data_IF_497774757161
#
_entry.id   IF_497774757161
#
_cell.length_a   1.000
_cell.length_b   1.000
_cell.length_c   1.000
_cell.angle_alpha   90.00
_cell.angle_beta   90.00
_cell.angle_gamma   90.00
#
_symmetry.space_group_name_H-M   'P 1'
#
loop_
_entity.id
_entity.type
_entity.pdbx_description
1 polymer ?
2 non-polymer ?
#
# COMPACT_ATOMS: atom_id res chain seq x y z
N UNK A 3 -15.43 13.14 -3.56
CA UNK A 3 -14.68 12.43 -2.54
C UNK A 3 -13.19 12.65 -2.71
N UNK A 4 -12.53 13.08 -1.64
CA UNK A 4 -11.13 13.47 -1.71
C UNK A 4 -10.32 12.63 -0.75
N UNK A 5 -9.15 12.19 -1.20
CA UNK A 5 -8.25 11.36 -0.40
C UNK A 5 -7.08 12.22 0.05
N UNK A 6 -6.82 12.23 1.35
CA UNK A 6 -5.70 12.95 1.94
C UNK A 6 -4.64 11.93 2.35
N UNK A 7 -3.39 12.24 2.01
CA UNK A 7 -2.27 11.34 2.29
C UNK A 7 -1.33 11.95 3.31
N UNK A 8 -0.66 11.08 4.07
CA UNK A 8 0.27 11.48 5.11
C UNK A 8 1.60 10.79 4.88
N UNK A 9 2.70 11.49 5.18
CA UNK A 9 4.04 10.96 4.99
C UNK A 9 4.82 11.11 6.28
N UNK A 10 5.24 10.00 6.86
CA UNK A 10 5.97 9.98 8.12
C UNK A 10 7.32 9.30 7.92
N UNK A 11 8.32 9.76 8.65
CA UNK A 11 9.64 9.17 8.60
C UNK A 11 10.36 9.43 7.29
N UNK A 12 11.65 9.09 7.28
CA UNK A 12 12.46 9.33 6.10
C UNK A 12 11.98 8.52 4.90
N UNK A 13 11.78 7.22 5.10
CA UNK A 13 11.31 6.36 4.00
C UNK A 13 9.95 6.82 3.47
N UNK A 14 9.00 7.06 4.38
CA UNK A 14 7.69 7.51 3.96
C UNK A 14 7.74 8.82 3.21
N UNK A 15 8.50 9.78 3.72
CA UNK A 15 8.61 11.07 3.05
C UNK A 15 9.23 10.93 1.68
N UNK A 16 10.28 10.11 1.54
CA UNK A 16 10.93 9.97 0.26
C UNK A 16 10.01 9.29 -0.76
N UNK A 17 9.33 8.21 -0.36
CA UNK A 17 8.47 7.53 -1.31
C UNK A 17 7.26 8.39 -1.66
N UNK A 18 6.78 9.19 -0.71
CA UNK A 18 5.68 10.10 -1.02
C UNK A 18 6.10 11.20 -1.97
N UNK A 19 7.30 11.74 -1.78
CA UNK A 19 7.80 12.77 -2.68
C UNK A 19 7.99 12.22 -4.09
N UNK A 20 8.52 11.01 -4.20
CA UNK A 20 8.68 10.42 -5.53
C UNK A 20 7.34 10.07 -6.16
N UNK A 21 6.37 9.64 -5.34
CA UNK A 21 5.03 9.39 -5.84
C UNK A 21 4.39 10.66 -6.37
N UNK A 22 4.58 11.78 -5.65
CA UNK A 22 4.03 13.04 -6.12
C UNK A 22 4.74 13.51 -7.39
N UNK A 23 6.05 13.29 -7.48
CA UNK A 23 6.76 13.59 -8.72
C UNK A 23 6.16 12.81 -9.88
N UNK A 24 5.99 11.50 -9.69
CA UNK A 24 5.43 10.65 -10.74
C UNK A 24 4.03 11.11 -11.13
N UNK A 25 3.20 11.45 -10.15
CA UNK A 25 1.82 11.81 -10.44
C UNK A 25 1.73 13.17 -11.12
N UNK A 26 2.57 14.11 -10.70
CA UNK A 26 2.62 15.40 -11.38
C UNK A 26 3.12 15.26 -12.80
N UNK A 27 4.04 14.32 -13.04
CA UNK A 27 4.49 14.06 -14.40
C UNK A 27 3.40 13.42 -15.23
N UNK A 28 2.58 12.56 -14.62
CA UNK A 28 1.50 11.91 -15.36
C UNK A 28 0.49 12.92 -15.85
N UNK A 29 0.19 13.94 -15.05
CA UNK A 29 -0.67 15.01 -15.49
C UNK A 29 0.18 16.14 -16.08
N UNK A 30 -0.50 17.19 -16.55
CA UNK A 30 0.21 18.33 -17.10
C UNK A 30 0.46 19.41 -16.07
N UNK A 31 1.22 19.09 -15.03
CA UNK A 31 1.47 20.00 -13.92
C UNK A 31 2.97 20.17 -13.76
N UNK A 32 3.44 21.39 -14.00
CA UNK A 32 4.86 21.70 -13.87
C UNK A 32 5.29 21.59 -12.40
N UNK A 33 6.58 21.37 -12.15
CA UNK A 33 7.09 21.37 -10.78
C UNK A 33 6.73 22.62 -10.00
N UNK A 34 6.47 23.72 -10.69
CA UNK A 34 6.05 24.97 -10.06
C UNK A 34 4.57 24.98 -9.72
N UNK A 35 3.92 23.81 -9.72
CA UNK A 35 2.50 23.68 -9.36
C UNK A 35 1.61 24.53 -10.26
N UNK A 36 2.00 24.65 -11.53
CA UNK A 36 1.23 25.38 -12.53
C UNK A 36 0.89 24.41 -13.66
N UNK A 37 -0.38 24.37 -14.04
CA UNK A 37 -0.81 23.47 -15.10
C UNK A 37 -0.17 23.89 -16.41
N UNK A 38 0.31 22.92 -17.18
CA UNK A 38 0.89 23.18 -18.49
C UNK A 38 -0.16 22.98 -19.58
N UNK A 39 0.05 23.67 -20.70
CA UNK A 39 -0.92 23.65 -21.78
C UNK A 39 -1.01 22.27 -22.42
N UNK A 40 0.07 21.83 -23.05
CA UNK A 40 0.11 20.54 -23.74
C UNK A 40 -1.09 20.32 -24.66
N UNK A 45 -9.64 15.51 -19.27
CA UNK A 45 -10.15 14.15 -19.28
C UNK A 45 -9.75 13.41 -18.01
N UNK A 46 -8.52 13.63 -17.56
CA UNK A 46 -7.99 12.97 -16.37
C UNK A 46 -8.56 13.63 -15.13
N UNK A 47 -9.33 12.87 -14.35
CA UNK A 47 -9.93 13.38 -13.12
C UNK A 47 -8.84 13.56 -12.07
N UNK A 48 -8.52 14.82 -11.77
CA UNK A 48 -7.42 15.15 -10.87
C UNK A 48 -7.89 15.79 -9.57
N UNK A 49 -9.19 15.88 -9.33
CA UNK A 49 -9.68 16.57 -8.13
C UNK A 49 -9.46 15.74 -6.87
N UNK A 50 -9.35 14.42 -7.00
CA UNK A 50 -9.27 13.55 -5.83
C UNK A 50 -8.01 13.85 -5.03
N UNK A 51 -6.86 13.92 -5.70
CA UNK A 51 -5.59 14.08 -5.03
C UNK A 51 -5.05 15.50 -5.05
N UNK A 52 -5.67 16.40 -5.82
CA UNK A 52 -5.19 17.78 -5.94
C UNK A 52 -6.31 18.74 -5.62
N UNK A 53 -5.94 19.88 -5.04
CA UNK A 53 -6.89 20.92 -4.66
C UNK A 53 -6.64 22.16 -5.51
N UNK A 54 -7.70 22.71 -6.09
CA UNK A 54 -7.57 23.86 -6.97
C UNK A 54 -7.49 25.16 -6.18
N UNK A 60 -2.83 24.51 -8.56
CA UNK A 60 -3.03 23.17 -8.02
C UNK A 60 -2.07 22.86 -6.88
N UNK A 61 -2.59 22.28 -5.81
CA UNK A 61 -1.77 21.94 -4.64
C UNK A 61 -2.12 20.52 -4.21
N UNK A 62 -1.12 19.67 -3.95
CA UNK A 62 -1.41 18.32 -3.46
C UNK A 62 -1.90 18.34 -2.02
N UNK A 63 -2.68 17.32 -1.68
CA UNK A 63 -3.22 17.16 -0.32
C UNK A 63 -2.28 16.26 0.47
N UNK A 64 -1.15 16.83 0.87
CA UNK A 64 -0.11 16.10 1.58
C UNK A 64 0.16 16.76 2.93
N UNK A 65 0.56 15.95 3.89
CA UNK A 65 0.92 16.42 5.23
C UNK A 65 2.26 15.77 5.57
N UNK A 66 3.35 16.50 5.35
CA UNK A 66 4.68 15.98 5.61
C UNK A 66 5.01 16.09 7.09
N UNK A 67 5.63 15.05 7.64
CA UNK A 67 5.99 15.03 9.05
C UNK A 67 7.33 14.34 9.28
N UNK A 72 14.50 16.26 8.57
CA UNK A 72 15.70 16.67 7.86
C UNK A 72 15.49 16.62 6.35
N UNK A 73 14.90 15.52 5.87
CA UNK A 73 14.65 15.36 4.43
C UNK A 73 13.68 16.41 3.92
N UNK A 74 12.92 17.04 4.82
CA UNK A 74 12.06 18.14 4.41
C UNK A 74 12.88 19.28 3.82
N UNK A 75 14.08 19.50 4.37
CA UNK A 75 14.97 20.50 3.78
C UNK A 75 15.42 20.07 2.38
N UNK A 76 15.68 18.77 2.19
CA UNK A 76 16.02 18.28 0.86
C UNK A 76 14.90 18.52 -0.12
N UNK A 77 13.65 18.32 0.31
CA UNK A 77 12.52 18.56 -0.57
C UNK A 77 12.38 20.05 -0.85
N UNK A 78 12.61 20.89 0.16
CA UNK A 78 12.53 22.33 -0.04
C UNK A 78 13.63 22.87 -0.94
N UNK A 79 14.75 22.16 -1.03
CA UNK A 79 15.79 22.54 -1.99
C UNK A 79 15.58 21.92 -3.36
N UNK A 80 14.73 20.91 -3.46
CA UNK A 80 14.37 20.33 -4.75
C UNK A 80 13.63 21.37 -5.60
N UNK A 81 13.63 21.20 -6.92
CA UNK A 81 12.83 22.11 -7.77
C UNK A 81 11.35 22.12 -7.45
N UNK A 82 10.86 21.21 -6.61
CA UNK A 82 9.45 21.12 -6.25
C UNK A 82 9.12 21.85 -4.96
N UNK A 83 9.89 22.89 -4.63
CA UNK A 83 9.61 23.64 -3.40
C UNK A 83 8.28 24.37 -3.48
N UNK A 84 7.81 24.67 -4.70
CA UNK A 84 6.55 25.38 -4.90
C UNK A 84 5.34 24.47 -4.86
N UNK A 85 5.47 23.25 -4.31
CA UNK A 85 4.40 22.28 -4.34
C UNK A 85 3.70 22.12 -3.00
N UNK A 86 4.15 22.80 -1.96
CA UNK A 86 3.53 22.67 -0.63
C UNK A 86 3.28 24.02 0.01
N UNK A 101 14.79 9.43 17.98
CA UNK A 101 15.72 8.32 18.07
C UNK A 101 15.38 7.19 17.13
N UNK A 102 15.64 5.96 17.56
CA UNK A 102 15.34 4.77 16.77
C UNK A 102 14.40 3.81 17.50
N UNK A 103 13.80 4.23 18.60
CA UNK A 103 12.92 3.37 19.37
C UNK A 103 11.46 3.65 19.03
N UNK A 104 10.63 2.62 19.21
CA UNK A 104 9.20 2.79 19.02
C UNK A 104 8.59 3.63 20.14
N UNK A 105 9.05 3.40 21.38
CA UNK A 105 8.48 4.12 22.51
C UNK A 105 8.77 5.61 22.43
N UNK A 106 9.97 5.99 21.98
CA UNK A 106 10.28 7.39 21.80
C UNK A 106 9.37 8.03 20.77
N UNK A 107 9.14 7.32 19.66
CA UNK A 107 8.23 7.84 18.64
C UNK A 107 6.82 8.02 19.17
N UNK A 108 6.33 7.02 19.91
CA UNK A 108 4.98 7.13 20.47
C UNK A 108 4.88 8.29 21.45
N UNK A 109 5.89 8.46 22.31
CA UNK A 109 5.87 9.54 23.28
C UNK A 109 5.88 10.90 22.58
N UNK A 110 6.77 11.08 21.62
CA UNK A 110 6.85 12.35 20.91
C UNK A 110 5.60 12.62 20.10
N UNK A 111 4.95 11.57 19.58
CA UNK A 111 3.67 11.77 18.91
C UNK A 111 2.57 12.15 19.86
N UNK A 112 2.61 11.62 21.09
CA UNK A 112 1.65 12.04 22.11
C UNK A 112 1.90 13.48 22.55
N UNK A 113 3.16 13.94 22.50
CA UNK A 113 3.48 15.28 22.94
C UNK A 113 2.90 16.35 22.03
N UNK A 114 2.80 16.07 20.74
CA UNK A 114 2.41 17.08 19.75
C UNK A 114 1.08 16.70 19.11
N UNK A 115 0.21 16.04 19.88
CA UNK A 115 -1.09 15.62 19.36
C UNK A 115 -1.86 16.80 18.77
N UNK A 116 -2.06 17.85 19.57
CA UNK A 116 -2.87 18.98 19.13
C UNK A 116 -2.20 19.71 17.97
N UNK A 117 -0.87 19.82 18.00
CA UNK A 117 -0.16 20.60 16.98
C UNK A 117 -0.38 20.01 15.59
N UNK A 118 -0.21 18.70 15.44
CA UNK A 118 -0.41 18.09 14.14
C UNK A 118 -1.89 17.92 13.84
N UNK A 119 -2.72 17.73 14.87
CA UNK A 119 -4.13 17.49 14.61
C UNK A 119 -4.87 18.75 14.21
N UNK A 120 -4.38 19.93 14.58
CA UNK A 120 -4.95 21.16 14.04
C UNK A 120 -4.78 21.21 12.53
N UNK A 121 -3.57 20.88 12.04
CA UNK A 121 -3.33 20.84 10.61
C UNK A 121 -4.21 19.79 9.95
N UNK A 122 -4.27 18.60 10.54
CA UNK A 122 -5.07 17.53 9.94
C UNK A 122 -6.54 17.93 9.89
N UNK A 123 -7.04 18.58 10.93
CA UNK A 123 -8.45 18.93 10.99
C UNK A 123 -8.78 20.06 10.03
N UNK A 124 -7.90 21.05 9.91
CA UNK A 124 -8.16 22.12 8.95
C UNK A 124 -8.14 21.59 7.53
N UNK A 125 -7.20 20.68 7.23
CA UNK A 125 -7.16 20.11 5.88
C UNK A 125 -8.33 19.17 5.65
N UNK A 126 -8.88 18.58 6.71
CA UNK A 126 -10.03 17.70 6.56
C UNK A 126 -11.30 18.49 6.32
N UNK A 127 -11.63 19.41 7.23
CA UNK A 127 -12.87 20.18 7.09
C UNK A 127 -12.80 21.16 5.92
N UNK A 128 -11.59 21.52 5.46
CA UNK A 128 -11.50 22.31 4.24
C UNK A 128 -11.99 21.56 3.02
N UNK A 129 -11.91 20.23 3.06
CA UNK A 129 -12.32 19.41 1.93
C UNK A 129 -13.84 19.28 1.87
N UNK A 130 -14.35 19.10 0.65
CA UNK A 130 -15.79 18.94 0.47
C UNK A 130 -16.28 17.66 1.14
N UNK A 131 -15.80 16.51 0.69
CA UNK A 131 -16.22 15.22 1.23
C UNK A 131 -14.98 14.33 1.34
N UNK A 132 -14.46 14.21 2.55
CA UNK A 132 -13.29 13.36 2.77
C UNK A 132 -13.66 11.90 2.58
N UNK A 133 -12.70 11.11 2.09
CA UNK A 133 -12.93 9.70 1.85
C UNK A 133 -12.02 8.80 2.66
N UNK A 134 -10.71 9.08 2.69
CA UNK A 134 -9.79 8.20 3.38
C UNK A 134 -8.53 8.89 3.90
N UNK A 135 -7.57 8.09 4.35
CA UNK A 135 -6.30 8.60 4.88
C UNK A 135 -5.20 7.65 4.44
N UNK A 136 -4.58 7.94 3.29
CA UNK A 136 -3.44 7.14 2.84
C UNK A 136 -2.23 7.44 3.71
N UNK A 137 -1.61 6.39 4.23
CA UNK A 137 -0.46 6.52 5.10
C UNK A 137 0.71 5.77 4.50
N UNK A 138 1.80 6.48 4.24
CA UNK A 138 3.01 5.90 3.67
C UNK A 138 4.14 6.02 4.69
N UNK A 139 4.56 4.90 5.25
CA UNK A 139 5.58 4.89 6.28
C UNK A 139 6.26 3.52 6.30
N UNK A 140 7.47 3.49 6.83
CA UNK A 140 8.24 2.26 6.97
C UNK A 140 8.15 1.82 8.43
N UNK A 141 7.80 0.55 8.64
CA UNK A 141 7.64 0.03 10.00
C UNK A 141 8.96 -0.31 10.67
N UNK A 142 10.08 -0.09 10.00
CA UNK A 142 11.39 -0.37 10.59
C UNK A 142 11.75 0.69 11.61
N UNK A 144 12.50 4.57 12.06
CA UNK A 144 12.57 4.58 13.51
C UNK A 144 11.37 5.23 14.17
N UNK A 145 11.40 6.56 14.25
CA UNK A 145 10.28 7.28 14.86
C UNK A 145 9.02 7.17 14.03
N UNK A 146 9.17 6.93 12.73
CA UNK A 146 8.00 6.80 11.87
C UNK A 146 7.07 5.70 12.31
N UNK A 147 7.63 4.58 12.79
CA UNK A 147 6.81 3.46 13.21
C UNK A 147 5.88 3.85 14.35
N UNK A 148 6.46 4.34 15.45
CA UNK A 148 5.63 4.72 16.59
C UNK A 148 4.71 5.89 16.29
N UNK A 149 5.18 6.84 15.47
CA UNK A 149 4.33 7.97 15.14
C UNK A 149 3.12 7.53 14.33
N UNK A 150 3.32 6.61 13.37
CA UNK A 150 2.20 6.07 12.62
C UNK A 150 1.28 5.24 13.49
N UNK A 151 1.84 4.50 14.43
CA UNK A 151 1.02 3.80 15.42
C UNK A 151 0.09 4.76 16.14
N UNK A 152 0.66 5.83 16.71
CA UNK A 152 -0.14 6.80 17.45
C UNK A 152 -1.17 7.47 16.56
N UNK A 153 -0.78 7.83 15.34
CA UNK A 153 -1.71 8.50 14.43
C UNK A 153 -2.85 7.57 14.04
N UNK A 154 -2.55 6.29 13.81
CA UNK A 154 -3.62 5.33 13.49
C UNK A 154 -4.59 5.21 14.66
N UNK A 155 -4.07 5.12 15.88
CA UNK A 155 -4.95 5.04 17.03
C UNK A 155 -5.84 6.27 17.14
N UNK A 156 -5.25 7.45 16.98
CA UNK A 156 -6.02 8.68 17.15
C UNK A 156 -7.02 8.88 16.02
N UNK A 157 -6.70 8.42 14.81
CA UNK A 157 -7.66 8.53 13.71
C UNK A 157 -8.80 7.53 13.87
N UNK A 158 -8.51 6.34 14.38
CA UNK A 158 -9.59 5.43 14.73
C UNK A 158 -10.46 6.02 15.85
N UNK A 159 -9.87 6.82 16.73
CA UNK A 159 -10.63 7.47 17.78
C UNK A 159 -11.55 8.54 17.22
N UNK A 160 -10.98 9.52 16.50
CA UNK A 160 -11.76 10.69 16.11
C UNK A 160 -12.70 10.38 14.95
N UNK A 161 -12.15 10.01 13.79
CA UNK A 161 -12.95 9.79 12.60
C UNK A 161 -13.37 8.33 12.54
N UNK A 162 -14.65 8.00 12.70
CA UNK A 162 -15.06 6.61 12.69
C UNK A 162 -15.57 6.13 11.34
N UNK A 163 -15.74 7.06 10.39
CA UNK A 163 -16.32 6.73 9.09
C UNK A 163 -15.35 6.94 7.94
N UNK A 164 -14.04 6.94 8.23
CA UNK A 164 -13.02 7.20 7.22
C UNK A 164 -12.17 5.95 7.04
N UNK A 165 -12.15 5.42 5.83
CA UNK A 165 -11.27 4.29 5.51
C UNK A 165 -9.81 4.72 5.64
N UNK A 166 -8.97 3.78 6.07
CA UNK A 166 -7.55 4.05 6.28
C UNK A 166 -6.77 2.97 5.55
N UNK A 167 -6.15 3.33 4.43
CA UNK A 167 -5.24 2.45 3.72
C UNK A 167 -3.80 2.86 4.03
N UNK A 168 -2.90 1.87 4.03
CA UNK A 168 -1.53 2.09 4.46
C UNK A 168 -0.58 1.41 3.50
N UNK A 169 0.31 2.19 2.89
CA UNK A 169 1.37 1.65 2.03
C UNK A 169 2.63 1.40 2.86
N UNK A 170 2.49 0.53 3.85
CA UNK A 170 3.59 0.25 4.76
C UNK A 170 4.69 -0.55 4.06
N UNK A 171 5.93 -0.29 4.46
CA UNK A 171 7.11 -0.89 3.86
C UNK A 171 7.79 -1.76 4.90
N UNK A 172 8.00 -3.05 4.57
CA UNK A 172 8.65 -4.02 5.44
C UNK A 172 10.15 -4.02 5.22
N UNK A 173 10.93 -4.37 6.25
CA UNK A 173 12.40 -4.37 6.14
C UNK A 173 12.92 -5.51 5.26
N UNK A 183 16.71 -4.60 17.36
CA UNK A 183 15.59 -3.88 17.94
C UNK A 183 14.50 -3.72 16.88
N UNK A 184 14.88 -3.98 15.64
CA UNK A 184 13.92 -3.92 14.53
C UNK A 184 12.71 -4.82 14.73
N UNK A 185 12.86 -6.09 15.15
CA UNK A 185 11.66 -6.93 15.32
C UNK A 185 10.65 -6.35 16.27
N UNK A 186 11.10 -5.71 17.35
CA UNK A 186 10.19 -5.09 18.31
C UNK A 186 9.29 -4.07 17.62
N UNK A 187 9.89 -3.07 16.97
CA UNK A 187 9.13 -2.04 16.30
C UNK A 187 8.22 -2.63 15.24
N UNK A 188 8.72 -3.59 14.46
CA UNK A 188 7.90 -4.17 13.41
C UNK A 188 6.67 -4.84 13.98
N UNK A 189 6.84 -5.66 15.03
CA UNK A 189 5.70 -6.38 15.58
C UNK A 189 4.71 -5.43 16.24
N UNK A 190 5.21 -4.36 16.86
CA UNK A 190 4.29 -3.38 17.42
C UNK A 190 3.46 -2.70 16.33
N UNK A 191 4.11 -2.35 15.22
CA UNK A 191 3.37 -1.78 14.10
C UNK A 191 2.33 -2.76 13.56
N UNK A 192 2.69 -4.04 13.48
CA UNK A 192 1.70 -5.03 13.03
C UNK A 192 0.53 -5.11 14.01
N UNK A 193 0.82 -5.05 15.31
CA UNK A 193 -0.25 -5.09 16.30
C UNK A 193 -1.21 -3.92 16.12
N UNK A 194 -0.68 -2.73 15.85
CA UNK A 194 -1.57 -1.59 15.67
C UNK A 194 -2.24 -1.59 14.31
N UNK A 195 -1.66 -2.26 13.32
CA UNK A 195 -2.20 -2.25 11.98
C UNK A 195 -3.26 -3.31 11.75
N UNK A 196 -3.30 -4.36 12.57
CA UNK A 196 -4.22 -5.46 12.34
C UNK A 196 -5.63 -5.19 12.85
N UNK A 197 -5.88 -4.04 13.47
CA UNK A 197 -7.21 -3.75 13.97
C UNK A 197 -7.68 -2.36 13.55
N UNK A 198 -6.75 -1.45 13.31
CA UNK A 198 -7.09 -0.07 12.99
C UNK A 198 -7.23 0.15 11.48
N UNK A 199 -6.16 -0.11 10.73
CA UNK A 199 -6.16 0.13 9.29
C UNK A 199 -7.16 -0.80 8.60
N UNK A 200 -8.13 -0.22 7.90
CA UNK A 200 -9.13 -1.01 7.20
C UNK A 200 -8.59 -1.67 5.94
N UNK A 201 -7.34 -1.40 5.57
CA UNK A 201 -6.67 -2.09 4.48
C UNK A 201 -5.18 -1.86 4.65
N UNK A 202 -4.39 -2.64 3.91
CA UNK A 202 -2.94 -2.52 4.03
C UNK A 202 -2.29 -3.18 2.81
N UNK A 203 -1.20 -2.59 2.36
CA UNK A 203 -0.40 -3.10 1.25
C UNK A 203 1.04 -3.24 1.73
N UNK A 204 1.59 -4.44 1.63
CA UNK A 204 2.93 -4.73 2.12
C UNK A 204 3.94 -4.43 1.03
N UNK A 205 5.13 -4.01 1.44
CA UNK A 205 6.25 -3.77 0.54
C UNK A 205 7.53 -4.16 1.27
N UNK A 206 8.14 -5.26 0.86
CA UNK A 206 9.35 -5.76 1.50
C UNK A 206 10.58 -5.29 0.73
N UNK A 207 11.52 -4.67 1.44
CA UNK A 207 12.75 -4.20 0.80
C UNK A 207 13.61 -5.36 0.31
N UNK A 208 13.46 -6.54 0.90
CA UNK A 208 14.26 -7.69 0.47
C UNK A 208 13.90 -8.11 -0.94
N UNK A 209 12.60 -8.25 -1.23
CA UNK A 209 12.17 -8.64 -2.57
C UNK A 209 12.51 -7.55 -3.59
N UNK A 210 12.36 -6.29 -3.20
CA UNK A 210 12.71 -5.19 -4.10
C UNK A 210 14.20 -5.21 -4.43
N UNK A 211 15.05 -5.44 -3.43
CA UNK A 211 16.48 -5.53 -3.67
C UNK A 211 16.81 -6.73 -4.55
N UNK A 212 16.13 -7.85 -4.33
CA UNK A 212 16.32 -9.03 -5.17
C UNK A 212 16.02 -8.70 -6.63
N UNK A 213 14.88 -8.05 -6.88
CA UNK A 213 14.50 -7.70 -8.25
C UNK A 213 15.49 -6.71 -8.83
N UNK A 214 16.00 -5.79 -8.00
CA UNK A 214 16.96 -4.81 -8.48
C UNK A 214 18.25 -5.48 -8.92
N UNK A 215 18.76 -6.42 -8.12
CA UNK A 215 19.97 -7.13 -8.52
C UNK A 215 19.71 -8.03 -9.72
N UNK A 216 18.50 -8.59 -9.84
CA UNK A 216 18.20 -9.50 -10.95
C UNK A 216 18.11 -8.75 -12.27
N UNK A 217 17.15 -7.83 -12.38
CA UNK A 217 16.79 -7.24 -13.66
C UNK A 217 17.10 -5.76 -13.76
N UNK A 218 17.73 -5.18 -12.75
CA UNK A 218 18.24 -3.81 -12.83
C UNK A 218 19.74 -3.71 -12.62
N UNK A 219 20.37 -4.70 -11.97
CA UNK A 219 21.83 -4.78 -11.84
C UNK A 219 22.40 -3.55 -11.15
N UNK A 220 21.99 -3.37 -9.89
CA UNK A 220 22.47 -2.23 -9.11
C UNK A 220 23.77 -2.51 -8.37
N UNK A 221 24.11 -3.78 -8.15
CA UNK A 221 25.33 -4.13 -7.43
C UNK A 221 25.78 -5.55 -7.76
N UNK A 224 20.52 0.67 -4.16
CA UNK A 224 20.43 2.04 -3.68
C UNK A 224 18.98 2.44 -3.44
N UNK A 225 18.76 3.28 -2.43
CA UNK A 225 17.41 3.73 -2.11
C UNK A 225 16.77 4.44 -3.30
N UNK A 226 17.51 5.36 -3.92
CA UNK A 226 16.96 6.16 -5.02
C UNK A 226 16.67 5.34 -6.26
N UNK A 227 16.98 4.04 -6.27
CA UNK A 227 16.65 3.18 -7.40
C UNK A 227 15.45 2.28 -7.11
N UNK A 228 15.42 1.68 -5.92
CA UNK A 228 14.26 0.88 -5.54
C UNK A 228 13.04 1.78 -5.34
N UNK A 229 13.26 3.04 -4.93
CA UNK A 229 12.15 3.96 -4.77
C UNK A 229 11.46 4.25 -6.09
N UNK A 230 12.20 4.15 -7.21
CA UNK A 230 11.57 4.30 -8.51
C UNK A 230 10.50 3.24 -8.74
N UNK A 231 10.85 1.98 -8.52
CA UNK A 231 9.89 0.90 -8.69
C UNK A 231 8.76 1.03 -7.68
N UNK A 232 9.07 1.45 -6.45
CA UNK A 232 8.04 1.63 -5.44
C UNK A 232 7.02 2.67 -5.90
N UNK A 233 7.51 3.82 -6.37
CA UNK A 233 6.61 4.86 -6.83
C UNK A 233 5.83 4.42 -8.06
N UNK A 234 6.46 3.62 -8.93
CA UNK A 234 5.73 3.08 -10.07
C UNK A 234 4.54 2.24 -9.62
N UNK A 235 4.78 1.32 -8.68
CA UNK A 235 3.71 0.48 -8.17
C UNK A 235 2.64 1.33 -7.51
N UNK A 236 3.04 2.32 -6.73
CA UNK A 236 2.07 3.17 -6.04
C UNK A 236 1.20 3.94 -7.03
N UNK A 237 1.83 4.60 -7.99
CA UNK A 237 1.08 5.36 -8.99
C UNK A 237 0.14 4.46 -9.77
N UNK A 238 0.60 3.25 -10.11
CA UNK A 238 -0.28 2.33 -10.83
C UNK A 238 -1.37 1.76 -9.93
N UNK A 239 -1.22 1.87 -8.60
CA UNK A 239 -2.21 1.32 -7.70
C UNK A 239 -3.52 2.10 -7.76
N UNK A 240 -3.44 3.43 -7.77
CA UNK A 240 -4.61 4.29 -7.79
C UNK A 240 -4.92 4.78 -9.20
N UNK A 241 -4.68 3.94 -10.21
CA UNK A 241 -4.92 4.36 -11.58
C UNK A 241 -6.40 4.52 -11.87
N UNK A 242 -7.22 3.57 -11.43
CA UNK A 242 -8.64 3.61 -11.76
C UNK A 242 -9.39 4.76 -11.10
N UNK A 243 -8.79 5.41 -10.09
CA UNK A 243 -9.47 6.53 -9.45
C UNK A 243 -9.30 7.82 -10.24
N UNK A 244 -8.17 7.98 -10.93
CA UNK A 244 -7.91 9.22 -11.67
C UNK A 244 -8.45 9.18 -13.09
N UNK A 245 -8.49 8.02 -13.72
CA UNK A 245 -9.06 7.87 -15.05
C UNK A 245 -10.39 7.12 -14.93
N UNK A 246 -11.53 7.80 -15.02
CA UNK A 246 -12.81 7.14 -14.73
C UNK A 246 -13.14 6.08 -15.76
N UNK A 247 -13.64 4.95 -15.26
CA UNK A 247 -14.06 3.87 -16.12
C UNK A 247 -15.46 3.40 -15.79
N UNK A 248 -15.84 2.21 -16.26
CA UNK A 248 -17.17 1.70 -15.97
C UNK A 248 -17.36 1.44 -14.47
N UNK A 249 -16.36 0.82 -13.84
CA UNK A 249 -16.40 0.53 -12.42
C UNK A 249 -15.20 1.18 -11.72
N UNK A 250 -15.14 0.99 -10.40
CA UNK A 250 -14.00 1.43 -9.58
C UNK A 250 -13.80 2.95 -9.68
N UNK A 251 -14.81 3.68 -9.24
CA UNK A 251 -14.75 5.13 -9.16
C UNK A 251 -14.53 5.64 -7.74
N UNK A 252 -14.34 4.73 -6.77
CA UNK A 252 -14.18 5.12 -5.38
C UNK A 252 -13.37 4.05 -4.67
N UNK A 253 -12.79 4.44 -3.52
CA UNK A 253 -11.90 3.54 -2.80
C UNK A 253 -12.64 2.30 -2.31
N UNK A 254 -13.91 2.45 -1.93
CA UNK A 254 -14.68 1.30 -1.46
C UNK A 254 -14.83 0.28 -2.58
N UNK A 255 -14.94 0.73 -3.83
CA UNK A 255 -15.02 -0.20 -4.94
C UNK A 255 -13.78 -1.06 -5.07
N UNK A 256 -12.63 -0.56 -4.63
CA UNK A 256 -11.41 -1.35 -4.66
C UNK A 256 -11.29 -2.23 -3.42
N UNK A 257 -11.73 -1.72 -2.26
CA UNK A 257 -11.52 -2.43 -1.01
C UNK A 257 -12.53 -3.56 -0.85
N UNK A 258 -13.82 -3.24 -0.91
CA UNK A 258 -14.86 -4.22 -0.59
C UNK A 258 -14.86 -5.41 -1.53
N UNK A 259 -14.25 -5.28 -2.71
CA UNK A 259 -14.20 -6.42 -3.62
C UNK A 259 -13.20 -7.46 -3.13
N UNK A 260 -12.04 -7.01 -2.64
CA UNK A 260 -10.98 -7.94 -2.26
C UNK A 260 -11.18 -8.48 -0.85
N UNK A 261 -11.17 -7.59 0.14
CA UNK A 261 -11.21 -7.98 1.55
C UNK A 261 -12.57 -8.55 1.91
N UNK A 262 -12.69 -9.86 2.12
CA UNK A 262 -14.01 -10.44 2.42
C UNK A 262 -14.42 -10.30 3.88
N UNK A 263 -13.45 -10.38 4.79
CA UNK A 263 -13.68 -10.30 6.22
C UNK A 263 -12.73 -9.26 6.82
N UNK A 264 -13.13 -8.62 7.92
CA UNK A 264 -12.31 -7.51 8.45
C UNK A 264 -10.91 -7.90 8.90
N UNK A 265 -10.62 -9.19 9.06
CA UNK A 265 -9.30 -9.58 9.52
C UNK A 265 -8.31 -9.76 8.38
N UNK A 266 -8.73 -10.37 7.28
CA UNK A 266 -7.84 -10.71 6.17
C UNK A 266 -7.66 -9.49 5.26
N UNK A 267 -6.95 -8.49 5.79
CA UNK A 267 -6.80 -7.23 5.08
C UNK A 267 -5.35 -6.90 4.79
N UNK A 268 -4.58 -7.88 4.33
CA UNK A 268 -3.21 -7.66 3.89
C UNK A 268 -3.09 -8.11 2.43
N UNK A 269 -2.57 -7.22 1.59
CA UNK A 269 -2.51 -7.46 0.16
C UNK A 269 -1.08 -7.38 -0.35
N UNK A 270 -0.83 -8.06 -1.47
CA UNK A 270 0.46 -8.02 -2.12
C UNK A 270 0.30 -7.54 -3.56
N UNK A 271 1.40 -7.05 -4.14
CA UNK A 271 1.38 -6.42 -5.44
C UNK A 271 2.24 -7.17 -6.44
N UNK A 272 1.92 -6.98 -7.72
CA UNK A 272 2.69 -7.54 -8.81
C UNK A 272 2.66 -6.63 -10.02
N UNK A 273 3.80 -6.45 -10.69
CA UNK A 273 3.93 -5.51 -11.80
C UNK A 273 4.80 -6.17 -12.87
N UNK A 274 4.16 -6.70 -13.91
CA UNK A 274 4.88 -7.52 -14.88
C UNK A 274 5.74 -6.76 -15.89
N UNK A 275 5.36 -5.56 -16.39
CA UNK A 275 6.19 -4.94 -17.44
C UNK A 275 7.41 -4.26 -16.84
N UNK A 276 8.57 -4.88 -17.02
CA UNK A 276 9.81 -4.34 -16.48
C UNK A 276 10.86 -4.17 -17.58
N UNK A 288 1.43 -7.93 -28.12
CA UNK A 288 1.22 -8.43 -26.78
C UNK A 288 -0.26 -8.49 -26.44
N UNK A 289 -0.72 -9.66 -26.02
CA UNK A 289 -2.11 -9.88 -25.67
C UNK A 289 -2.29 -9.89 -24.16
N UNK A 290 -3.53 -9.72 -23.72
CA UNK A 290 -3.82 -9.71 -22.28
C UNK A 290 -3.56 -11.08 -21.68
N UNK A 291 -3.65 -12.15 -22.48
CA UNK A 291 -3.36 -13.48 -21.97
C UNK A 291 -1.90 -13.59 -21.54
N UNK A 292 -0.99 -13.04 -22.34
CA UNK A 292 0.42 -13.03 -21.97
C UNK A 292 0.63 -12.25 -20.69
N UNK A 293 -0.05 -11.11 -20.53
CA UNK A 293 0.10 -10.30 -19.33
C UNK A 293 -0.37 -11.08 -18.11
N UNK A 294 -1.55 -11.70 -18.21
CA UNK A 294 -2.09 -12.44 -17.08
C UNK A 294 -1.25 -13.68 -16.76
N UNK A 295 -0.62 -14.28 -17.77
CA UNK A 295 0.22 -15.44 -17.50
C UNK A 295 1.54 -15.03 -16.87
N UNK A 296 2.07 -13.86 -17.23
CA UNK A 296 3.28 -13.37 -16.61
C UNK A 296 3.04 -12.77 -15.23
N UNK A 297 1.81 -12.37 -14.93
CA UNK A 297 1.51 -11.77 -13.64
C UNK A 297 1.50 -12.82 -12.54
N UNK A 298 0.83 -13.94 -12.79
CA UNK A 298 0.69 -14.99 -11.77
C UNK A 298 1.98 -15.76 -11.54
N UNK A 299 3.08 -15.40 -12.19
CA UNK A 299 4.35 -16.06 -11.91
C UNK A 299 4.94 -15.51 -10.61
N UNK A 300 5.45 -16.39 -9.74
CA UNK A 300 6.06 -15.92 -8.49
C UNK A 300 7.32 -15.09 -8.69
N UNK A 301 7.83 -15.00 -9.92
CA UNK A 301 9.04 -14.24 -10.18
C UNK A 301 8.82 -12.73 -10.04
N UNK A 302 7.58 -12.26 -10.18
CA UNK A 302 7.30 -10.83 -10.20
C UNK A 302 6.66 -10.31 -8.92
N UNK A 303 6.04 -11.17 -8.11
CA UNK A 303 5.33 -10.71 -6.92
C UNK A 303 6.35 -10.20 -5.90
N UNK A 304 6.09 -9.00 -5.35
CA UNK A 304 6.96 -8.38 -4.37
C UNK A 304 6.74 -9.01 -2.99
N UNK A 305 7.04 -10.30 -2.89
CA UNK A 305 6.91 -11.06 -1.65
C UNK A 305 8.06 -12.05 -1.57
N UNK A 306 8.68 -12.13 -0.40
CA UNK A 306 9.76 -13.08 -0.17
C UNK A 306 9.24 -14.51 -0.22
N UNK A 314 -2.28 -25.98 3.15
CA UNK A 314 -1.57 -25.55 1.95
C UNK A 314 -1.66 -24.04 1.77
N UNK A 315 -1.86 -23.61 0.53
CA UNK A 315 -1.97 -22.19 0.23
C UNK A 315 -2.87 -22.00 -0.98
N UNK A 316 -3.55 -20.85 -1.02
CA UNK A 316 -4.47 -20.54 -2.11
C UNK A 316 -4.77 -19.05 -2.07
N UNK A 317 -5.56 -18.60 -3.03
CA UNK A 317 -5.90 -17.19 -3.20
C UNK A 317 -7.27 -16.88 -2.61
N UNK A 318 -7.43 -15.62 -2.20
CA UNK A 318 -8.69 -15.13 -1.66
C UNK A 318 -9.37 -14.16 -2.64
N UNK A 319 -8.60 -13.29 -3.27
CA UNK A 319 -9.14 -12.36 -4.24
C UNK A 319 -8.00 -11.79 -5.07
N UNK A 320 -8.25 -11.65 -6.38
CA UNK A 320 -7.27 -11.16 -7.33
C UNK A 320 -7.90 -10.03 -8.13
N UNK A 321 -7.13 -8.96 -8.33
CA UNK A 321 -7.58 -7.82 -9.13
C UNK A 321 -6.48 -7.45 -10.11
N UNK A 322 -6.84 -7.30 -11.38
CA UNK A 322 -5.92 -6.92 -12.43
C UNK A 322 -6.31 -5.56 -13.00
N UNK A 323 -5.32 -4.70 -13.21
CA UNK A 323 -5.51 -3.40 -13.82
C UNK A 323 -4.63 -3.34 -15.07
N UNK A 324 -5.27 -3.17 -16.23
CA UNK A 324 -4.57 -3.12 -17.50
C UNK A 324 -4.66 -1.71 -18.04
N UNK A 325 -3.50 -1.09 -18.27
CA UNK A 325 -3.43 0.31 -18.68
C UNK A 325 -3.19 0.48 -20.18
N UNK A 326 -3.18 -0.61 -20.94
CA UNK A 326 -2.86 -0.54 -22.34
C UNK A 326 -4.06 -0.23 -23.23
N UNK A 327 -3.79 -0.12 -24.52
CA UNK A 327 -4.81 0.07 -25.55
C UNK A 327 -5.24 -1.25 -26.16
N UNK A 328 -5.23 -2.34 -25.39
CA UNK A 328 -5.52 -3.65 -25.93
C UNK A 328 -6.97 -3.74 -26.38
N UNK A 329 -7.24 -4.77 -27.17
CA UNK A 329 -8.61 -5.07 -27.59
C UNK A 329 -9.37 -5.66 -26.42
N UNK A 330 -10.41 -5.00 -25.90
CA UNK A 330 -11.09 -5.49 -24.70
C UNK A 330 -12.01 -6.67 -24.92
N UNK A 331 -12.00 -7.30 -26.10
CA UNK A 331 -12.86 -8.45 -26.34
C UNK A 331 -12.17 -9.78 -26.01
N UNK A 332 -10.85 -9.78 -25.88
CA UNK A 332 -10.11 -11.00 -25.62
C UNK A 332 -9.90 -11.27 -24.13
N UNK A 333 -10.43 -10.42 -23.25
CA UNK A 333 -10.22 -10.61 -21.83
C UNK A 333 -11.02 -11.82 -21.32
N UNK A 334 -12.25 -12.00 -21.81
CA UNK A 334 -13.03 -13.15 -21.38
C UNK A 334 -12.40 -14.44 -21.86
N UNK A 335 -11.81 -14.44 -23.05
CA UNK A 335 -11.09 -15.62 -23.52
C UNK A 335 -9.87 -15.87 -22.65
N UNK A 336 -9.19 -14.80 -22.23
CA UNK A 336 -8.05 -14.95 -21.33
C UNK A 336 -8.46 -15.62 -20.03
N UNK A 337 -9.57 -15.16 -19.43
CA UNK A 337 -10.03 -15.76 -18.19
C UNK A 337 -10.47 -17.20 -18.40
N UNK A 338 -11.13 -17.48 -19.52
CA UNK A 338 -11.53 -18.85 -19.83
C UNK A 338 -10.32 -19.77 -19.88
N UNK A 339 -9.27 -19.36 -20.60
CA UNK A 339 -8.09 -20.20 -20.73
C UNK A 339 -7.33 -20.30 -19.41
N UNK A 340 -7.34 -19.25 -18.59
CA UNK A 340 -6.69 -19.32 -17.29
C UNK A 340 -7.40 -20.33 -16.40
N UNK A 341 -8.73 -20.33 -16.43
CA UNK A 341 -9.48 -21.32 -15.67
C UNK A 341 -9.23 -22.72 -16.22
N UNK A 342 -9.13 -22.85 -17.54
CA UNK A 342 -8.87 -24.15 -18.16
C UNK A 342 -7.55 -24.73 -17.69
N UNK A 343 -6.46 -23.99 -17.88
CA UNK A 343 -5.14 -24.51 -17.56
C UNK A 343 -4.90 -24.62 -16.06
N UNK A 344 -5.75 -24.01 -15.23
CA UNK A 344 -5.67 -24.11 -13.78
C UNK A 344 -4.30 -23.64 -13.27
N UNK A 345 -4.03 -22.35 -13.48
CA UNK A 345 -2.78 -21.76 -13.05
C UNK A 345 -2.81 -21.23 -11.63
N UNK A 346 -4.00 -21.04 -11.05
CA UNK A 346 -4.13 -20.52 -9.70
C UNK A 346 -5.28 -21.20 -9.00
N UNK A 347 -5.17 -21.28 -7.67
CA UNK A 347 -6.16 -21.91 -6.82
C UNK A 347 -6.89 -20.87 -5.97
N UNK A 348 -8.09 -21.23 -5.54
CA UNK A 348 -8.93 -20.34 -4.76
C UNK A 348 -9.33 -21.02 -3.45
N UNK A 349 -10.02 -20.26 -2.60
CA UNK A 349 -10.50 -20.75 -1.33
C UNK A 349 -11.55 -21.83 -1.57
N UNK A 350 -11.64 -22.86 -0.74
CA UNK A 350 -12.61 -23.93 -0.98
C UNK A 350 -13.98 -23.65 -0.37
N UNK A 351 -14.04 -22.75 0.62
CA UNK A 351 -15.29 -22.53 1.34
C UNK A 351 -16.21 -21.58 0.57
N UNK A 352 -15.76 -20.37 0.29
CA UNK A 352 -16.59 -19.38 -0.34
C UNK A 352 -16.28 -19.20 -1.81
N UNK A 353 -17.25 -18.70 -2.57
CA UNK A 353 -17.01 -18.41 -3.99
C UNK A 353 -16.15 -17.17 -4.17
N UNK A 354 -14.90 -17.36 -4.54
CA UNK A 354 -13.97 -16.26 -4.80
C UNK A 354 -13.51 -16.31 -6.24
N UNK A 355 -13.51 -15.15 -6.89
CA UNK A 355 -13.17 -15.07 -8.30
C UNK A 355 -12.11 -13.98 -8.49
N UNK A 356 -11.67 -13.84 -9.74
CA UNK A 356 -10.67 -12.85 -10.13
C UNK A 356 -11.37 -11.77 -10.93
N UNK A 357 -11.05 -10.51 -10.62
CA UNK A 357 -11.64 -9.37 -11.30
C UNK A 357 -10.58 -8.65 -12.12
N UNK A 358 -10.98 -8.14 -13.28
CA UNK A 358 -10.06 -7.46 -14.19
C UNK A 358 -10.72 -6.17 -14.66
N UNK A 359 -9.91 -5.11 -14.76
CA UNK A 359 -10.39 -3.81 -15.20
C UNK A 359 -9.33 -3.16 -16.07
N UNK A 360 -9.79 -2.28 -16.95
CA UNK A 360 -8.92 -1.58 -17.87
C UNK A 360 -8.93 -0.07 -17.57
N UNK A 361 -7.99 0.64 -18.19
CA UNK A 361 -7.86 2.07 -17.99
C UNK A 361 -7.15 2.65 -19.19
N UNK A 362 -6.67 3.90 -19.07
CA UNK A 362 -5.95 4.56 -20.13
C UNK A 362 -4.65 5.15 -19.58
N UNK A 363 -3.57 4.96 -20.32
CA UNK A 363 -2.30 5.55 -19.94
C UNK A 363 -2.33 7.06 -20.13
N UNK A 364 -1.48 7.75 -19.39
CA UNK A 364 -1.41 9.19 -19.48
C UNK A 364 -0.89 9.60 -20.85
N UNK A 365 -1.69 10.31 -21.66
CA UNK A 365 -1.22 10.64 -23.01
C UNK A 365 -0.02 11.57 -23.02
N UNK A 366 0.14 12.41 -22.01
CA UNK A 366 1.27 13.33 -21.95
C UNK A 366 2.58 12.60 -21.66
N UNK A 367 2.51 11.40 -21.09
CA UNK A 367 3.73 10.64 -20.79
C UNK A 367 4.33 10.06 -22.06
N UNK A 372 2.53 0.61 -26.25
CA UNK A 372 2.92 0.25 -24.88
C UNK A 372 1.73 -0.31 -24.12
N UNK A 373 1.95 -1.44 -23.44
CA UNK A 373 0.91 -2.11 -22.66
C UNK A 373 1.51 -2.53 -21.33
N UNK A 374 0.87 -2.15 -20.23
CA UNK A 374 1.33 -2.46 -18.88
C UNK A 374 0.22 -3.15 -18.12
N UNK A 375 0.50 -3.47 -16.85
CA UNK A 375 -0.48 -4.13 -16.02
C UNK A 375 -0.03 -4.33 -14.58
N UNK A 376 -0.96 -4.25 -13.64
CA UNK A 376 -0.67 -4.45 -12.23
C UNK A 376 -1.68 -5.44 -11.65
N UNK A 377 -1.28 -6.09 -10.56
CA UNK A 377 -2.09 -7.11 -9.92
C UNK A 377 -2.04 -6.94 -8.41
N UNK A 378 -3.22 -6.88 -7.79
CA UNK A 378 -3.36 -6.84 -6.34
C UNK A 378 -3.98 -8.14 -5.88
N UNK A 379 -3.29 -8.83 -4.97
CA UNK A 379 -3.71 -10.16 -4.54
C UNK A 379 -3.88 -10.23 -3.04
N UNK A 380 -4.78 -11.12 -2.62
CA UNK A 380 -4.98 -11.47 -1.22
C UNK A 380 -4.57 -12.93 -1.05
N UNK A 381 -3.28 -13.14 -0.81
CA UNK A 381 -2.70 -14.48 -0.73
C UNK A 381 -2.41 -14.81 0.73
N UNK A 382 -2.76 -16.04 1.12
CA UNK A 382 -2.55 -16.49 2.49
C UNK A 382 -1.08 -16.71 2.83
N UNK A 383 -0.20 -16.71 1.83
CA UNK A 383 1.22 -16.94 2.09
C UNK A 383 1.88 -15.79 2.84
N UNK A 384 1.29 -14.60 2.79
CA UNK A 384 1.92 -13.42 3.40
C UNK A 384 2.19 -13.66 4.89
N UNK A 385 1.34 -14.45 5.54
CA UNK A 385 1.52 -14.75 6.96
C UNK A 385 2.93 -15.23 7.26
N UNK A 386 3.51 -15.99 6.32
CA UNK A 386 4.88 -16.49 6.50
C UNK A 386 5.81 -15.38 6.96
N UNK A 387 5.77 -14.23 6.28
CA UNK A 387 6.63 -13.11 6.65
C UNK A 387 6.50 -12.80 8.13
N UNK A 388 5.27 -12.60 8.61
CA UNK A 388 5.05 -12.32 10.02
C UNK A 388 5.74 -13.33 10.90
N UNK A 389 5.61 -14.62 10.56
CA UNK A 389 6.23 -15.69 11.35
C UNK A 389 7.69 -15.37 11.61
N UNK A 390 8.43 -15.02 10.55
CA UNK A 390 9.84 -14.67 10.71
C UNK A 390 10.01 -13.64 11.81
N UNK A 391 9.34 -12.49 11.66
CA UNK A 391 9.36 -11.48 12.70
C UNK A 391 9.03 -12.09 14.05
N UNK A 392 7.89 -12.78 14.11
CA UNK A 392 7.49 -13.47 15.32
C UNK A 392 8.64 -14.31 15.86
N UNK A 393 9.19 -15.18 15.00
CA UNK A 393 10.31 -16.01 15.40
C UNK A 393 11.42 -15.17 16.01
N UNK A 394 11.84 -14.13 15.28
CA UNK A 394 12.93 -13.28 15.79
C UNK A 394 12.58 -12.71 17.15
N UNK A 395 11.33 -12.28 17.32
CA UNK A 395 10.92 -11.73 18.62
C UNK A 395 11.17 -12.74 19.73
N UNK A 396 10.78 -13.99 19.51
CA UNK A 396 11.06 -15.03 20.49
C UNK A 396 12.56 -15.15 20.72
N UNK A 397 13.34 -15.17 19.65
CA UNK A 397 14.80 -15.19 19.80
C UNK A 397 15.28 -13.96 20.55
N UNK A 398 14.62 -12.81 20.35
CA UNK A 398 14.98 -11.62 21.10
C UNK A 398 14.42 -11.62 22.50
N UNK A 399 13.36 -12.41 22.76
CA UNK A 399 12.77 -12.43 24.10
C UNK A 399 13.58 -13.26 25.07
N UNK A 400 14.48 -14.12 24.58
CA UNK A 400 15.27 -15.00 25.43
C UNK A 400 16.76 -14.68 25.37
N UNK A 401 17.13 -13.48 24.91
CA UNK A 401 18.52 -13.07 24.88
C UNK A 401 18.77 -11.68 25.44
N UNK A 402 17.78 -10.81 25.46
CA UNK A 402 17.91 -9.45 26.00
C UNK A 402 19.09 -8.69 25.39
N UNK A 416 8.24 -0.05 32.19
CA UNK A 416 7.87 -0.34 33.56
C UNK A 416 7.30 -1.75 33.70
N UNK A 417 6.35 -2.09 32.82
CA UNK A 417 5.69 -3.38 32.85
C UNK A 417 6.09 -4.31 31.71
N UNK A 418 6.39 -3.75 30.54
CA UNK A 418 6.79 -4.51 29.35
C UNK A 418 5.73 -5.52 28.94
N UNK A 419 4.46 -5.20 29.17
CA UNK A 419 3.37 -6.11 28.83
C UNK A 419 2.76 -5.80 27.46
N UNK A 420 2.94 -4.58 26.96
CA UNK A 420 2.37 -4.22 25.66
C UNK A 420 2.96 -5.07 24.55
N UNK A 421 4.26 -5.35 24.62
CA UNK A 421 4.88 -6.22 23.63
C UNK A 421 4.31 -7.63 23.70
N UNK A 422 3.99 -8.09 24.91
CA UNK A 422 3.38 -9.41 25.06
C UNK A 422 1.99 -9.43 24.43
N UNK A 423 1.20 -8.37 24.65
CA UNK A 423 -0.12 -8.30 24.02
C UNK A 423 0.01 -8.25 22.49
N UNK A 424 1.03 -7.55 22.00
CA UNK A 424 1.28 -7.49 20.57
C UNK A 424 1.58 -8.88 20.01
N UNK A 425 2.47 -9.61 20.69
CA UNK A 425 2.76 -10.98 20.28
C UNK A 425 1.49 -11.83 20.30
N UNK A 426 0.64 -11.64 21.31
CA UNK A 426 -0.60 -12.40 21.38
C UNK A 426 -1.49 -12.13 20.18
N UNK A 427 -1.68 -10.86 19.83
CA UNK A 427 -2.61 -10.55 18.75
C UNK A 427 -2.04 -10.94 17.40
N UNK A 428 -0.72 -10.85 17.22
CA UNK A 428 -0.16 -11.28 15.94
C UNK A 428 -0.20 -12.81 15.84
N UNK A 429 -0.09 -13.51 16.96
CA UNK A 429 -0.31 -14.95 16.95
C UNK A 429 -1.74 -15.27 16.55
N UNK A 430 -2.69 -14.51 17.10
CA UNK A 430 -4.09 -14.65 16.68
C UNK A 430 -4.23 -14.49 15.17
N UNK A 431 -3.59 -13.45 14.62
CA UNK A 431 -3.73 -13.18 13.19
C UNK A 431 -3.12 -14.29 12.36
N UNK A 432 -1.94 -14.78 12.75
CA UNK A 432 -1.30 -15.86 11.99
C UNK A 432 -2.14 -17.12 12.07
N UNK A 433 -2.73 -17.40 13.24
CA UNK A 433 -3.61 -18.57 13.35
C UNK A 433 -4.83 -18.42 12.45
N UNK A 434 -5.38 -17.20 12.37
CA UNK A 434 -6.53 -16.97 11.50
C UNK A 434 -6.17 -17.17 10.04
N UNK A 435 -5.01 -16.65 9.61
CA UNK A 435 -4.54 -16.89 8.26
C UNK A 435 -4.38 -18.39 7.99
N UNK A 436 -3.75 -19.12 8.91
CA UNK A 436 -3.53 -20.54 8.69
C UNK A 436 -4.84 -21.31 8.64
N UNK A 437 -5.84 -20.86 9.39
CA UNK A 437 -7.15 -21.52 9.35
C UNK A 437 -7.97 -21.09 8.14
N UNK A 438 -7.61 -19.98 7.49
CA UNK A 438 -8.37 -19.50 6.35
C UNK A 438 -8.29 -20.47 5.17
N UNK A 439 -7.21 -21.22 5.05
CA UNK A 439 -7.01 -22.13 3.93
C UNK A 439 -7.59 -23.52 4.16
N UNK A 440 -8.58 -23.64 5.04
CA UNK A 440 -9.20 -24.93 5.30
C UNK A 440 -10.63 -24.95 4.77
N UNK A 441 -11.11 -26.09 4.28
CA UNK A 441 -12.48 -26.15 3.75
C UNK A 441 -13.55 -25.83 4.77
N UNK A 442 -13.22 -25.79 6.05
CA UNK A 442 -14.19 -25.41 7.08
C UNK A 442 -13.71 -24.19 7.83
N UNK A 443 -13.22 -23.18 7.11
CA UNK A 443 -12.73 -21.97 7.75
C UNK A 443 -13.82 -21.31 8.60
N UNK A 444 -15.08 -21.40 8.14
CA UNK A 444 -16.18 -20.87 8.93
C UNK A 444 -16.23 -21.60 10.26
N UNK A 445 -16.39 -20.83 11.34
CA UNK A 445 -16.41 -21.37 12.70
C UNK A 445 -15.13 -22.16 13.01
#
# INVERSE_FOLDING_TARGET
MPREIITLQLGQCGNQIGFEFWKQLCAEHGISPEAIVEEFATEGTDRKDVFFYQADDEHYIPRAVLLDLEPRVIHSILNSPYAKLYNPENIYLSEHGGGAGNNWASGFSQGEKIHEDIFDIIDREADGSDSLEGFVLCHSIAGGTGSGLGSYLLERLNDRYPKKLVQTYSVFPNQDEMSDVVVQPYNSLLTLKRLTQNADCLVVLDNTALNRIATDRLHIQNPSFSQINQLVSTIMSASTTTLRYPGYMNNDLIGLIASLIPTPRLHFLMTGYTPLTTDQSVASVRKTTVLDVMRRLLQPKNVMVSTGRDRQTNHCYIAILNIIQGEVDPTQVHKSLQRIRERKLANFIPWGPASIQVALSRKSPYLPSAHRVSGLMMANHTSISSLFERTCRQYDKLRKREAFLEQFRKEDMFKDNFDEMDTSREIVQQLIDEYHAATRPDYISWGTQEQ
#
